data_IF_632663036576
#
_entry.id   IF_632663036576
#
_cell.length_a   1.000
_cell.length_b   1.000
_cell.length_c   1.000
_cell.angle_alpha   90.00
_cell.angle_beta   90.00
_cell.angle_gamma   90.00
#
_symmetry.space_group_name_H-M   'P 1'
#
loop_
_entity.id
_entity.type
_entity.pdbx_description
1 polymer ?
#
# COMPACT_ATOMS: atom_id res chain seq x y z
N UNK A 1 4.57 4.89 4.00
CA UNK A 1 3.80 4.71 5.58
C UNK A 1 2.70 3.57 4.84
N UNK A 2 2.51 2.20 5.73
CA UNK A 2 1.59 1.53 5.33
C UNK A 2 0.44 1.40 6.83
N UNK A 3 -0.65 2.23 6.37
CA UNK A 3 -1.35 2.63 7.50
C UNK A 3 -2.96 1.42 7.05
N UNK A 4 -3.77 1.25 8.39
CA UNK A 4 -4.71 0.32 8.44
C UNK A 4 -5.76 1.59 7.90
N UNK A 5 -6.06 2.06 7.15
CA UNK A 5 -7.37 2.68 7.06
C UNK A 5 -8.76 2.03 7.64
N UNK A 6 -9.44 2.27 7.77
CA UNK A 6 -10.94 1.80 8.38
C UNK A 6 -11.76 1.80 7.24
N UNK A 7 -11.78 3.38 6.03
CA UNK A 7 -12.47 3.14 5.13
C UNK A 7 -12.70 2.68 4.39
N UNK A 8 -13.37 3.40 3.03
CA UNK A 8 -13.98 2.09 2.03
C UNK A 8 -12.73 2.19 1.26
N UNK A 9 -11.85 2.65 1.33
CA UNK A 9 -10.56 2.70 0.34
C UNK A 9 -9.65 2.02 0.76
N UNK A 10 -9.81 1.73 2.09
CA UNK A 10 -8.77 0.69 2.82
C UNK A 10 -9.35 -0.44 2.98
N UNK A 11 -9.65 -0.71 4.16
CA UNK A 11 -10.02 -2.22 4.97
C UNK A 11 -11.36 -2.33 4.04
N UNK A 12 -12.41 -1.43 3.42
CA UNK A 12 -13.38 -1.55 2.40
C UNK A 12 -13.03 -1.94 0.83
N UNK A 13 -11.61 -2.37 0.84
CA UNK A 13 -11.04 -3.20 -0.25
C UNK A 13 -11.18 -4.04 0.02
N UNK A 14 -10.90 -4.95 1.04
CA UNK A 14 -10.69 -6.13 2.37
C UNK A 14 -10.90 -7.72 1.06
N UNK A 15 -10.50 -9.09 0.52
CA UNK A 15 -11.54 -9.75 0.19
C UNK A 15 -11.02 -10.40 1.45
N UNK A 16 -12.39 -11.49 1.72
CA UNK A 16 -11.87 -12.50 2.80
C UNK A 16 -11.61 -13.27 2.57
N UNK A 17 -11.22 -14.13 0.77
CA UNK A 17 -10.88 -15.29 0.37
C UNK A 17 -9.20 -14.41 0.56
N UNK A 18 -8.95 -12.98 1.20
CA UNK A 18 -7.23 -13.37 1.23
C UNK A 18 -6.76 -14.11 2.55
N UNK A 19 -7.60 -14.88 3.20
CA UNK A 19 -7.69 -15.60 4.35
C UNK A 19 -6.95 -16.69 4.19
N UNK A 20 -5.81 -17.82 4.61
CA UNK A 20 -5.54 -17.41 6.04
C UNK A 20 -4.13 -16.21 5.87
N UNK A 21 -3.62 -16.11 4.53
CA UNK A 21 -2.09 -15.69 3.98
C UNK A 21 -2.67 -14.10 4.97
N UNK A 22 -3.17 -13.51 4.90
CA UNK A 22 -3.65 -12.40 5.13
C UNK A 22 -4.70 -12.09 5.88
N UNK A 23 -4.88 -11.87 7.31
CA UNK A 23 -5.88 -11.06 7.60
C UNK A 23 -6.37 -9.89 7.61
N UNK A 24 -7.51 -9.35 7.74
CA UNK A 24 -7.94 -8.26 7.74
C UNK A 24 -7.15 -7.18 8.54
N UNK A 25 -6.91 -7.62 10.16
CA UNK A 25 -6.27 -6.63 10.47
C UNK A 25 -4.57 -6.46 9.96
N UNK A 26 -4.28 -7.45 9.32
CA UNK A 26 -3.22 -7.18 8.61
C UNK A 26 -3.14 -6.43 7.27
N UNK A 27 -4.10 -6.11 6.91
CA UNK A 27 -3.96 -5.34 5.55
C UNK A 27 -3.87 -4.09 5.62
N UNK A 28 -2.97 -3.40 4.70
CA UNK A 28 -2.58 -1.90 5.04
C UNK A 28 -2.88 -1.88 3.74
N UNK A 29 -2.90 -0.27 3.57
CA UNK A 29 -2.55 0.82 2.13
C UNK A 29 -1.70 2.03 2.74
N UNK A 30 -1.40 2.00 0.96
CA UNK A 30 -0.24 3.15 1.12
C UNK A 30 0.28 4.11 -0.42
N UNK A 31 1.24 4.42 -0.67
CA UNK A 31 1.84 5.07 -1.47
C UNK A 31 1.33 3.95 -3.02
N UNK A 32 1.17 4.37 -4.29
CA UNK A 32 1.96 3.46 -5.06
C UNK A 32 3.03 4.08 -5.54
N UNK A 33 4.30 5.10 -4.98
CA UNK A 33 5.11 5.27 -4.85
C UNK A 33 5.94 5.24 -3.80
N UNK A 34 6.95 4.30 -3.73
CA UNK A 34 8.11 4.11 -2.76
C UNK A 34 9.33 3.79 -2.80
N UNK A 35 10.06 3.65 -2.20
CA UNK A 35 11.91 3.31 -2.02
C UNK A 35 11.61 2.24 -1.28
N UNK A 36 12.65 1.76 -1.72
CA UNK A 36 13.24 -0.01 -0.77
C UNK A 36 14.48 0.11 -1.03
N UNK A 37 15.15 -0.45 0.10
CA UNK A 37 16.70 -0.68 -0.02
C UNK A 37 16.93 -2.33 -0.82
N UNK A 38 18.02 -2.17 -1.10
CA UNK A 38 18.33 -3.58 -2.05
C UNK A 38 17.59 -4.95 -1.58
N UNK A 39 17.73 -5.15 0.12
CA UNK A 39 17.14 -6.19 1.02
C UNK A 39 15.70 -6.32 1.20
N UNK A 40 14.96 -5.33 1.16
CA UNK A 40 13.57 -5.51 0.75
C UNK A 40 12.71 -5.91 -0.59
N UNK A 41 13.64 -5.14 -1.46
CA UNK A 41 13.22 -5.45 -2.70
C UNK A 41 13.52 -7.14 -3.41
N UNK A 42 14.58 -7.74 -2.46
CA UNK A 42 14.89 -8.79 -2.52
C UNK A 42 13.65 -9.66 -2.36
N UNK A 43 12.83 -9.02 -1.35
CA UNK A 43 11.72 -9.75 -0.36
C UNK A 43 10.69 -9.85 -1.22
N UNK A 44 10.46 -8.72 -1.85
CA UNK A 44 9.12 -8.67 -2.90
C UNK A 44 9.13 -9.60 -3.98
N UNK A 45 10.59 -9.28 -4.73
CA UNK A 45 10.61 -10.29 -6.20
C UNK A 45 10.59 -11.80 -5.81
N UNK A 46 11.18 -12.44 -4.57
CA UNK A 46 10.88 -13.48 -4.06
C UNK A 46 9.83 -13.93 -3.71
N UNK A 47 8.89 -13.05 -3.50
CA UNK A 47 7.14 -13.50 -2.83
C UNK A 47 6.70 -14.42 -3.84
N UNK A 48 6.42 -15.83 -3.13
CA UNK A 48 5.56 -16.88 -3.49
C UNK A 48 4.52 -16.91 -2.62
N UNK A 49 4.06 -16.28 -1.94
CA UNK A 49 3.14 -16.44 -0.43
C UNK A 49 1.90 -15.76 -0.43
N UNK A 50 2.12 -14.06 -0.62
CA UNK A 50 1.46 -13.18 -0.36
C UNK A 50 0.74 -12.75 -1.58
N UNK A 51 1.75 -12.41 -2.83
CA UNK A 51 1.41 -12.14 -4.09
C UNK A 51 0.72 -12.52 -4.83
N UNK A 52 0.87 -13.95 -4.78
CA UNK A 52 -0.48 -14.92 -5.67
C UNK A 52 -1.66 -14.80 -4.83
N UNK A 53 -2.43 -14.54 -3.53
CA UNK A 53 -3.73 -13.83 -3.38
C UNK A 53 -3.73 -12.72 -3.62
N UNK A 54 -2.80 -11.78 -3.30
CA UNK A 54 -3.22 -10.33 -4.41
C UNK A 54 -3.17 -10.36 -5.93
N UNK A 55 -2.91 -11.24 -6.56
CA UNK A 55 -3.27 -11.65 -8.11
C UNK A 55 -4.34 -12.04 -8.41
N UNK A 56 -5.12 -13.20 -7.27
CA UNK A 56 -6.27 -13.63 -7.59
C UNK A 56 -7.46 -12.94 -7.58
N UNK A 57 -6.67 -12.18 -5.98
CA UNK A 57 -8.13 -12.03 -5.11
C UNK A 57 -8.37 -9.97 -4.88
N UNK A 58 -7.22 -9.92 -4.96
CA UNK A 58 -7.46 -8.18 -5.48
C UNK A 58 -7.49 -7.77 -6.64
N UNK A 59 -8.89 -8.06 -7.07
CA UNK A 59 -9.57 -7.52 -8.32
C UNK A 59 -10.13 -6.33 -8.24
N UNK A 60 -10.31 -5.07 -9.44
CA UNK A 60 -11.09 -4.10 -9.03
C UNK A 60 -12.10 -3.93 -8.66
N UNK A 61 -12.14 -3.13 -7.47
CA UNK A 61 -11.44 -1.92 -7.14
C UNK A 61 -10.34 -1.66 -6.32
N UNK A 62 -10.06 -3.08 -5.57
CA UNK A 62 -8.86 -2.88 -4.70
C UNK A 62 -7.42 -2.48 -5.27
N UNK A 63 -6.99 -2.12 -6.49
CA UNK A 63 -5.69 -1.70 -6.21
C UNK A 63 -4.53 -2.58 -5.89
N UNK A 64 -3.92 -3.36 -6.63
CA UNK A 64 -2.55 -4.25 -5.59
C UNK A 64 -1.33 -3.15 -5.30
N UNK A 65 -1.13 -2.55 -6.31
CA UNK A 65 -0.28 -1.55 -6.23
C UNK A 65 -0.46 -0.63 -4.45
N UNK A 66 -1.24 -0.48 -4.40
CA UNK A 66 -1.91 0.42 -3.03
C UNK A 66 -2.04 -0.26 -1.75
N UNK A 67 -2.03 -1.51 -1.76
CA UNK A 67 -1.91 -2.61 -0.75
C UNK A 67 -0.95 -3.61 -0.51
N UNK A 68 -0.53 -4.38 -1.67
CA UNK A 68 0.03 -5.56 -1.66
C UNK A 68 1.59 -5.38 -0.96
N UNK A 69 2.35 -4.83 -1.60
CA UNK A 69 3.85 -4.45 -0.88
C UNK A 69 3.80 -3.88 0.29
N UNK A 70 2.58 -3.00 0.76
CA UNK A 70 2.22 -1.89 2.30
C UNK A 70 1.99 -3.28 3.40
N UNK A 71 1.19 -4.35 3.04
CA UNK A 71 0.77 -5.02 3.50
C UNK A 71 1.86 -6.25 3.87
N UNK A 72 2.57 -6.84 2.55
CA UNK A 72 3.74 -7.94 2.74
C UNK A 72 4.79 -7.46 3.80
N UNK A 73 5.23 -6.44 3.81
CA UNK A 73 6.35 -5.87 4.15
C UNK A 73 5.84 -5.20 5.65
N UNK A 74 4.20 -5.11 5.78
CA UNK A 74 4.17 -4.72 7.49
C UNK A 74 3.80 -6.08 7.86
N UNK A 75 4.04 -7.29 7.24
CA UNK A 75 3.63 -8.54 8.07
C UNK A 75 5.22 -9.21 8.45
N UNK A 76 6.30 -8.84 7.14
CA UNK A 76 7.28 -9.79 7.30
C UNK A 76 8.69 -8.50 8.03
N UNK A 77 8.64 -7.46 7.55
CA UNK A 77 9.62 -6.73 8.52
C UNK A 77 8.95 -5.00 8.79
N UNK A 78 7.76 -4.94 9.57
CA UNK A 78 7.59 -3.63 10.21
C UNK A 78 8.66 -2.55 10.69
N UNK A 79 9.45 -3.58 11.31
CA UNK A 79 10.29 -2.79 12.23
C UNK A 79 11.54 -1.94 11.05
N UNK A 80 11.25 -2.32 9.91
CA UNK A 80 12.14 -1.85 8.61
C UNK A 80 11.69 -0.26 7.91
N UNK A 81 10.32 -0.59 8.64
CA UNK A 81 9.19 0.64 7.39
C UNK A 81 9.51 2.12 8.15
N UNK A 82 10.41 3.05 7.15
CA UNK A 82 10.38 4.27 8.14
C UNK A 82 9.59 5.39 8.16
N UNK A 83 8.17 5.03 8.32
CA UNK A 83 6.99 5.52 8.57
C UNK A 83 6.81 7.01 6.89
N UNK A 84 7.79 7.35 6.46
CA UNK A 84 8.02 8.04 5.59
C UNK A 84 8.08 8.13 4.22
N UNK A 85 7.90 8.72 3.25
CA UNK A 85 8.25 8.35 1.81
C UNK A 85 9.05 10.32 1.43
N UNK A 86 10.08 10.03 0.38
CA UNK A 86 10.67 11.01 -0.34
C UNK A 86 9.60 11.78 -1.22
N UNK A 87 8.41 11.58 -1.13
CA UNK A 87 7.60 11.92 -2.16
C UNK A 87 6.55 12.59 -1.61
N UNK A 88 6.03 14.00 -1.65
CA UNK A 88 4.84 14.82 -0.86
C UNK A 88 3.97 14.50 -1.73
N UNK A 89 2.50 14.47 -1.19
CA UNK A 89 1.23 14.08 -2.54
C UNK A 89 0.42 15.03 -1.19
N UNK A 90 -0.61 16.06 -1.62
CA UNK A 90 -1.30 16.75 -1.35
C UNK A 90 -2.94 16.32 -1.56
N UNK A 91 -3.67 16.05 -0.37
CA UNK A 91 -5.25 15.05 -0.55
C UNK A 91 -6.15 16.06 -0.06
N UNK A 92 -5.68 17.02 -0.25
CA UNK A 92 -6.84 18.40 0.82
C UNK A 92 -7.95 18.38 -0.25
N UNK A 93 -7.56 18.03 -1.36
CA UNK A 93 -8.64 17.94 -2.41
C UNK A 93 -9.15 16.99 -2.85
N UNK A 94 -10.49 16.66 -2.56
CA UNK A 94 -11.54 14.91 -2.23
C UNK A 94 -11.34 14.68 -3.51
N UNK A 95 -10.56 14.08 -3.85
CA UNK A 95 -10.81 13.64 -5.90
C UNK A 95 -9.87 11.84 -5.84
N UNK A 96 -9.97 10.94 -6.81
CA UNK A 96 -9.52 10.18 -6.97
C UNK A 96 -7.92 10.12 -6.75
N UNK A 97 -7.39 11.40 -7.28
CA UNK A 97 -5.97 11.68 -8.09
C UNK A 97 -5.67 12.94 -7.21
N UNK A 98 -3.99 12.89 -6.47
CA UNK A 98 -3.40 14.23 -5.92
C UNK A 98 -3.80 15.49 -6.71
N UNK A 99 -3.74 16.35 -5.82
CA UNK A 99 -3.75 17.82 -6.23
C UNK A 99 -2.52 18.03 -7.02
N UNK A 100 -2.53 18.97 -8.21
CA UNK A 100 -2.10 19.07 -9.50
C UNK A 100 -0.91 20.54 -9.12
N UNK A 101 0.29 20.86 -8.43
CA UNK A 101 0.86 21.69 -8.12
C UNK A 101 0.93 22.75 -9.19
N UNK A 102 1.14 23.92 -9.35
CA UNK A 102 1.26 25.14 -10.36
C UNK A 102 1.80 26.43 -9.87
N UNK A 103 2.34 27.62 -9.96
CA UNK A 103 2.92 28.65 -9.80
C UNK A 103 2.66 28.80 -8.28
N UNK A 104 1.74 28.95 -8.15
CA UNK A 104 0.74 29.60 -6.43
C UNK A 104 1.19 28.75 -5.69
N UNK A 105 1.94 27.31 -5.84
CA UNK A 105 2.08 26.37 -4.78
C UNK A 105 4.11 26.55 -4.18
N UNK A 106 4.85 27.05 -5.08
CA UNK A 106 5.80 27.16 -5.06
C UNK A 106 6.37 28.81 -4.51
N UNK A 107 6.28 28.96 -3.02
CA UNK A 107 7.05 29.45 -1.72
C UNK A 107 8.36 29.73 -1.50
#
# INVERSE_FOLDING_TARGET
>A
MAIDDPGPYGRGRYNWNMTPEVELDQWRKGSRWFEVNRELAIEIVKDTVYYPKFKEFCRPSCYSDEHYIQTMLSIETSQSLANRSVTWVDWSRIAAHPARFGRGDIT
#
